data_IF_517931179647
#
_entry.id   IF_517931179647
#
_cell.length_a   1.000
_cell.length_b   1.000
_cell.length_c   1.000
_cell.angle_alpha   90.00
_cell.angle_beta   90.00
_cell.angle_gamma   90.00
#
_symmetry.space_group_name_H-M   'P 1'
#
loop_
_entity.id
_entity.type
_entity.pdbx_description
1 polymer ?
#
# COMPACT_ATOMS: atom_id res chain seq x y z
N UNK A 1 -17.13 -11.43 23.37
CA UNK A 1 -16.14 -10.24 22.74
C UNK A 1 -17.23 -9.19 22.89
N UNK A 2 -16.42 -7.62 23.16
CA UNK A 2 -16.90 -6.73 23.09
C UNK A 2 -16.38 -5.96 21.75
N UNK A 3 -16.49 -6.09 20.91
CA UNK A 3 -15.45 -5.98 19.51
C UNK A 3 -15.67 -4.33 19.28
N UNK A 4 -15.08 -3.31 19.14
CA UNK A 4 -14.74 -2.13 18.56
C UNK A 4 -13.63 -1.69 18.94
N UNK A 5 -13.33 -0.41 17.65
CA UNK A 5 -12.33 0.72 17.71
C UNK A 5 -12.32 1.53 18.94
N UNK A 6 -11.04 2.00 19.53
CA UNK A 6 -11.26 3.30 20.08
C UNK A 6 -9.61 3.95 20.03
N UNK A 7 -9.99 4.68 20.16
CA UNK A 7 -9.06 6.16 19.85
C UNK A 7 -8.15 6.19 21.11
N UNK A 8 -6.63 6.17 21.48
CA UNK A 8 -5.48 6.67 22.17
C UNK A 8 -5.03 7.58 21.60
N UNK A 9 -4.60 8.40 22.62
CA UNK A 9 -4.29 9.88 22.75
C UNK A 9 -2.27 9.46 22.31
N UNK A 10 -1.97 9.96 21.95
CA UNK A 10 -0.41 9.83 20.68
C UNK A 10 0.26 9.75 21.94
N UNK A 11 0.31 10.76 22.59
CA UNK A 11 0.90 10.81 24.14
C UNK A 11 1.15 9.49 25.19
N UNK A 12 0.01 9.14 25.28
CA UNK A 12 0.40 7.35 25.97
C UNK A 12 0.86 6.60 25.41
N UNK A 13 0.80 6.37 23.94
CA UNK A 13 1.48 5.52 22.98
C UNK A 13 2.91 5.71 22.98
N UNK A 14 3.36 6.71 22.94
CA UNK A 14 5.38 7.08 22.54
C UNK A 14 5.95 6.02 23.29
N UNK A 15 6.16 5.92 24.39
CA UNK A 15 6.93 4.90 24.84
C UNK A 15 6.77 3.69 24.16
N UNK A 16 6.06 3.28 23.11
CA UNK A 16 6.24 2.31 22.40
C UNK A 16 7.38 2.41 21.21
N UNK A 17 7.22 3.45 20.50
CA UNK A 17 8.19 4.07 19.42
C UNK A 17 9.27 4.19 19.85
N UNK A 18 9.78 4.81 21.20
CA UNK A 18 11.09 5.68 21.35
C UNK A 18 11.94 4.87 21.45
N UNK A 19 11.78 2.82 21.70
CA UNK A 19 13.39 2.47 21.73
C UNK A 19 14.05 1.84 20.72
N UNK A 20 14.73 2.00 19.94
CA UNK A 20 15.68 1.00 19.51
C UNK A 20 15.16 -0.48 19.18
N UNK A 21 14.26 -0.47 17.86
CA UNK A 21 13.69 -1.72 17.63
C UNK A 21 13.33 -2.84 18.23
N UNK A 22 12.84 -3.78 18.43
CA UNK A 22 12.37 -5.01 18.80
C UNK A 22 12.14 -5.50 20.21
N UNK A 23 11.58 -4.63 20.67
CA UNK A 23 11.28 -4.95 22.66
C UNK A 23 9.58 -5.32 22.10
N UNK A 24 9.58 -6.29 23.06
CA UNK A 24 7.73 -6.39 23.20
C UNK A 24 7.45 -5.57 24.68
N UNK A 25 7.67 -4.29 24.28
CA UNK A 25 7.70 -3.67 25.09
C UNK A 25 5.80 -3.09 25.52
N UNK A 26 5.48 -3.06 26.38
CA UNK A 26 4.10 -2.92 27.29
C UNK A 26 3.98 -1.51 27.98
N UNK A 27 2.38 -0.54 27.37
CA UNK A 27 2.75 0.58 28.03
C UNK A 27 1.14 0.61 28.69
N UNK A 28 0.98 1.35 29.59
CA UNK A 28 -0.92 1.34 30.28
C UNK A 28 -1.58 2.40 29.82
N UNK A 29 -2.49 2.21 28.70
CA UNK A 29 -3.91 3.08 28.65
C UNK A 29 -4.55 3.28 30.15
N UNK A 30 -4.87 4.83 30.15
CA UNK A 30 -5.84 5.33 31.16
C UNK A 30 -6.87 5.70 30.67
N UNK A 31 -6.88 5.68 29.55
CA UNK A 31 -8.03 6.84 28.97
C UNK A 31 -8.31 6.07 27.14
N UNK A 32 -9.19 6.36 26.81
CA UNK A 32 -9.82 5.66 25.85
C UNK A 32 -10.79 6.38 24.99
N UNK A 33 -11.30 6.89 23.59
CA UNK A 33 -12.32 7.13 23.37
C UNK A 33 -13.32 6.64 22.45
N UNK A 34 -14.24 5.91 22.53
CA UNK A 34 -14.93 5.43 21.41
C UNK A 34 -14.93 5.38 20.02
N UNK A 35 -14.43 4.82 18.76
CA UNK A 35 -14.63 5.74 17.36
C UNK A 35 -16.19 5.54 17.17
N UNK A 36 -16.74 4.60 17.62
CA UNK A 36 -18.57 4.41 17.09
C UNK A 36 -19.32 4.90 17.23
N UNK A 37 -19.06 5.48 18.90
CA UNK A 37 -19.83 6.49 19.67
C UNK A 37 -19.45 7.93 19.48
N UNK A 38 -20.05 8.74 19.06
CA UNK A 38 -19.37 10.59 18.88
C UNK A 38 -19.09 11.08 20.61
N UNK A 39 -18.29 10.32 20.88
CA UNK A 39 -18.17 10.39 22.51
C UNK A 39 -17.10 10.91 23.13
N UNK A 40 -17.14 11.27 24.33
CA UNK A 40 -16.12 12.17 25.44
C UNK A 40 -15.01 10.78 25.61
N UNK A 41 -13.49 11.30 26.15
CA UNK A 41 -13.18 10.22 26.67
C UNK A 41 -13.06 10.03 27.71
N UNK A 42 -13.31 8.21 27.59
CA UNK A 42 -13.67 7.25 28.86
C UNK A 42 -12.06 7.20 29.82
N UNK A 43 -12.52 6.97 30.61
CA UNK A 43 -11.09 6.68 31.97
C UNK A 43 -11.14 4.99 32.06
N UNK A 44 -10.31 4.41 32.18
CA UNK A 44 -10.08 2.94 32.44
C UNK A 44 -9.68 2.74 33.89
N UNK A 45 -10.77 2.30 34.58
CA UNK A 45 -11.17 2.42 35.68
C UNK A 45 -10.65 0.94 36.58
N UNK A 46 -10.80 -0.02 35.57
CA UNK A 46 -10.21 -1.09 35.75
C UNK A 46 -9.58 -2.11 34.33
N UNK A 47 -8.19 -2.52 34.91
CA UNK A 47 -7.16 -2.36 36.05
C UNK A 47 -7.19 -1.52 36.25
N UNK A 48 -6.88 -0.48 37.66
CA UNK A 48 -6.41 0.05 38.09
C UNK A 48 -5.19 1.24 37.29
N UNK A 49 -4.57 0.44 36.82
CA UNK A 49 -3.15 0.71 36.31
C UNK A 49 -3.23 0.94 34.56
N UNK A 50 -4.23 0.81 34.35
CA UNK A 50 -4.87 0.92 32.59
C UNK A 50 -4.81 -0.16 32.09
N UNK A 51 -5.30 -0.40 31.15
CA UNK A 51 -4.95 -1.45 29.71
C UNK A 51 -3.69 -1.54 29.67
N UNK A 52 -3.00 -2.96 29.50
CA UNK A 52 -2.09 -3.59 29.32
C UNK A 52 -1.99 -3.12 27.69
N UNK A 53 -1.00 -2.54 26.74
CA UNK A 53 -0.82 -2.61 25.45
C UNK A 53 0.13 -2.63 24.78
N UNK A 54 0.33 -2.98 23.87
CA UNK A 54 1.35 -3.79 22.66
C UNK A 54 1.27 -2.68 21.38
N UNK A 55 2.43 -2.95 20.54
CA UNK A 55 2.37 -2.08 19.35
C UNK A 55 1.61 -3.01 18.42
N UNK A 56 1.68 -4.30 18.39
CA UNK A 56 0.95 -5.08 17.39
C UNK A 56 -1.01 -5.14 18.04
N UNK A 57 -1.24 -4.47 19.61
CA UNK A 57 -2.65 -4.07 19.78
C UNK A 57 -3.18 -2.49 18.59
N UNK A 58 -1.84 -1.50 18.51
CA UNK A 58 -2.28 -0.70 17.65
C UNK A 58 -2.31 -0.59 16.54
N UNK A 59 -3.85 -0.08 15.67
CA UNK A 59 -4.20 0.24 14.52
C UNK A 59 -3.61 1.81 13.97
N UNK A 60 -3.69 2.05 12.44
CA UNK A 60 -4.26 3.25 12.10
C UNK A 60 -5.47 2.79 11.09
N UNK A 61 -6.44 4.19 11.11
CA UNK A 61 -7.47 3.79 10.18
C UNK A 61 -7.19 4.16 8.97
N UNK A 62 -7.44 3.20 8.08
CA UNK A 62 -6.89 3.41 6.49
C UNK A 62 -7.86 4.77 5.83
N UNK A 63 -8.61 5.15 6.29
CA UNK A 63 -8.89 6.92 5.70
C UNK A 63 -7.68 8.01 6.85
N UNK A 64 -7.23 7.72 8.04
CA UNK A 64 -6.72 8.79 8.87
C UNK A 64 -5.00 8.13 8.04
N UNK A 65 -4.79 7.18 7.69
CA UNK A 65 -3.07 7.03 7.16
C UNK A 65 -3.43 7.74 5.13
N UNK A 66 -4.71 7.30 4.73
CA UNK A 66 -4.72 8.73 3.09
C UNK A 66 -4.68 9.51 3.91
N UNK A 67 -4.53 10.15 5.01
CA UNK A 67 -5.32 11.92 4.90
C UNK A 67 -4.02 12.15 5.14
N UNK A 68 -3.13 11.70 6.08
CA UNK A 68 -1.50 12.01 6.03
C UNK A 68 -0.89 11.85 4.93
N UNK A 69 -1.08 10.68 4.02
CA UNK A 69 -0.58 10.87 3.33
C UNK A 69 -0.45 11.78 2.21
N UNK A 70 -1.39 12.48 2.22
CA UNK A 70 -2.03 13.43 0.71
C UNK A 70 -1.44 14.53 1.87
N UNK A 71 -1.64 14.83 2.76
CA UNK A 71 -0.74 16.08 3.65
C UNK A 71 0.76 16.29 3.57
N UNK A 72 1.32 15.06 3.85
CA UNK A 72 2.48 15.23 3.52
C UNK A 72 3.49 14.67 2.07
N UNK A 73 2.56 14.88 1.05
CA UNK A 73 3.06 14.24 -0.14
C UNK A 73 3.39 13.40 -0.23
N UNK A 74 3.16 12.14 0.69
CA UNK A 74 3.65 10.58 0.53
C UNK A 74 2.38 9.94 -0.07
N UNK A 75 2.00 10.65 -0.87
CA UNK A 75 0.94 9.92 -1.83
C UNK A 75 1.92 10.37 -3.29
N UNK A 76 3.17 9.11 -3.33
CA UNK A 76 3.56 8.60 -4.53
C UNK A 76 2.18 8.50 -5.50
N UNK A 77 2.27 9.99 -6.52
CA UNK A 77 1.52 9.98 -7.06
C UNK A 77 0.99 8.03 -8.12
N UNK A 78 -0.05 7.79 -7.15
CA UNK A 78 -1.06 7.55 -7.83
C UNK A 78 -2.10 8.42 -7.88
N UNK A 79 -2.12 9.45 -8.67
CA UNK A 79 -3.38 10.14 -9.00
C UNK A 79 -4.39 9.14 -9.48
N UNK A 80 -5.78 9.13 -8.79
CA UNK A 80 -6.72 9.29 -9.23
C UNK A 80 -6.90 7.99 -10.08
N UNK A 81 -6.80 6.47 -9.40
CA UNK A 81 -7.66 5.52 -9.72
C UNK A 81 -6.58 4.01 -9.97
N UNK A 82 -7.27 3.03 -9.22
CA UNK A 82 -6.33 2.03 -9.66
C UNK A 82 -6.63 2.42 -11.10
N UNK A 83 -5.32 2.48 -11.89
CA UNK A 83 -5.65 1.87 -13.11
C UNK A 83 -5.48 0.20 -13.08
N UNK A 84 -6.28 -0.05 -13.49
CA UNK A 84 -7.31 -1.32 -13.72
C UNK A 84 -5.70 -2.59 -13.62
N UNK A 85 -4.81 -1.93 -14.70
CA UNK A 85 -3.74 -2.68 -14.98
C UNK A 85 -2.18 -1.88 -14.44
N UNK A 86 -1.39 -2.75 -13.72
CA UNK A 86 -0.24 -1.69 -13.63
C UNK A 86 0.90 -1.75 -14.54
N UNK A 87 0.60 -0.80 -15.99
CA UNK A 87 1.13 -0.81 -17.01
C UNK A 87 2.24 -0.47 -16.84
N UNK A 88 3.50 0.52 -15.88
CA UNK A 88 4.28 0.30 -15.62
C UNK A 88 4.88 -0.64 -15.09
N UNK A 89 4.48 -0.91 -14.04
CA UNK A 89 5.37 -2.63 -13.35
C UNK A 89 5.39 -3.16 -14.37
N UNK A 90 4.13 -3.62 -15.73
CA UNK A 90 4.55 -4.41 -16.30
C UNK A 90 5.74 -3.44 -17.32
N UNK A 91 5.98 -2.33 -17.51
CA UNK A 91 7.16 -1.73 -18.49
C UNK A 91 8.43 -2.14 -17.69
N UNK A 92 8.38 -2.16 -16.54
CA UNK A 92 9.69 -2.29 -15.69
C UNK A 92 9.84 -3.41 -15.91
N UNK A 93 9.12 -4.84 -15.59
CA UNK A 93 8.99 -6.54 -15.98
C UNK A 93 10.00 -6.41 -17.54
N UNK A 94 9.18 -6.18 -18.71
CA UNK A 94 9.05 -6.35 -19.86
C UNK A 94 11.23 -5.63 -20.32
N UNK A 95 11.17 -4.77 -19.60
CA UNK A 95 12.62 -4.29 -19.65
C UNK A 95 13.91 -5.23 -18.82
N UNK A 96 13.67 -5.34 -17.85
CA UNK A 96 14.30 -6.57 -17.06
C UNK A 96 14.30 -7.99 -17.62
N UNK A 97 13.03 -8.29 -18.50
CA UNK A 97 13.19 -9.58 -19.45
C UNK A 97 13.94 -9.33 -20.77
N UNK A 98 13.94 -8.27 -21.32
CA UNK A 98 14.65 -8.11 -22.38
C UNK A 98 16.43 -7.72 -22.12
N UNK A 99 16.46 -7.44 -21.26
CA UNK A 99 17.86 -7.32 -20.24
C UNK A 99 18.32 -8.64 -20.03
N UNK A 100 17.79 -10.06 -20.22
CA UNK A 100 18.34 -11.21 -19.84
C UNK A 100 17.72 -11.86 -20.92
N UNK A 101 17.16 -11.73 -21.93
CA UNK A 101 16.54 -12.75 -22.86
C UNK A 101 16.45 -11.73 -23.52
N UNK A 102 16.85 -11.84 -25.07
CA UNK A 102 17.41 -10.96 -26.70
C UNK A 102 15.87 -10.44 -26.52
N UNK A 103 16.29 -8.86 -27.15
CA UNK A 103 14.87 -7.93 -27.43
C UNK A 103 14.02 -8.81 -27.83
N UNK A 104 12.65 -8.51 -27.46
CA UNK A 104 11.84 -9.12 -28.49
C UNK A 104 11.49 -8.99 -30.00
N UNK A 105 11.51 -10.04 -31.15
CA UNK A 105 11.65 -9.90 -32.49
C UNK A 105 10.35 -9.17 -33.25
N UNK A 106 9.34 -9.46 -32.60
CA UNK A 106 8.11 -9.23 -32.98
C UNK A 106 7.10 -8.16 -32.11
N UNK A 107 6.56 -7.24 -32.75
CA UNK A 107 5.37 -6.85 -31.86
C UNK A 107 4.77 -7.84 -31.34
N UNK A 108 3.79 -8.94 -31.60
CA UNK A 108 3.27 -9.80 -31.33
C UNK A 108 3.96 -10.51 -30.28
N UNK A 109 5.33 -10.78 -30.14
CA UNK A 109 6.18 -11.07 -29.28
C UNK A 109 6.14 -10.49 -27.58
N UNK A 110 6.50 -9.20 -28.25
CA UNK A 110 6.43 -7.87 -26.95
C UNK A 110 4.63 -7.94 -26.31
N UNK A 111 3.89 -8.00 -27.37
CA UNK A 111 2.24 -8.20 -26.92
C UNK A 111 1.83 -9.58 -25.95
N UNK A 112 2.48 -10.67 -26.58
CA UNK A 112 2.38 -12.03 -25.96
C UNK A 112 3.44 -11.98 -24.38
N UNK A 113 4.69 -10.54 -24.39
CA UNK A 113 5.16 -10.85 -22.75
C UNK A 113 4.48 -10.07 -21.88
N UNK A 114 3.60 -9.14 -22.17
CA UNK A 114 3.11 -8.50 -21.62
C UNK A 114 1.76 -9.08 -21.24
N UNK A 115 0.95 -9.88 -21.73
CA UNK A 115 -0.38 -10.54 -21.52
C UNK A 115 0.16 -11.77 -20.05
N UNK A 116 1.40 -12.64 -20.54
CA UNK A 116 2.29 -13.09 -19.58
C UNK A 116 2.31 -12.70 -18.28
N UNK A 117 2.41 -11.32 -18.54
CA UNK A 117 3.22 -10.78 -17.31
C UNK A 117 1.81 -10.23 -16.60
N UNK A 118 0.20 -9.69 -17.14
CA UNK A 118 -1.07 -9.39 -16.46
C UNK A 118 -1.25 -11.34 -16.02
N UNK A 119 -1.21 -12.10 -16.88
CA UNK A 119 -1.82 -13.25 -16.60
C UNK A 119 -1.16 -13.47 -14.81
N UNK A 120 0.22 -13.51 -14.72
CA UNK A 120 0.70 -13.82 -12.73
C UNK A 120 -0.42 -12.99 -12.58
N UNK A 121 -0.73 -12.14 -12.94
CA UNK A 121 -1.24 -10.69 -11.36
C UNK A 121 -2.67 -10.84 -11.61
N UNK A 122 -3.36 -11.81 -12.79
CA UNK A 122 -4.68 -12.30 -12.50
C UNK A 122 -5.64 -11.21 -13.38
N UNK A 123 -5.48 -10.36 -13.73
CA UNK A 123 -6.59 -9.20 -14.69
C UNK A 123 -5.38 -9.08 -16.12
N UNK A 124 -6.12 -9.64 -17.34
CA UNK A 124 -5.34 -9.36 -18.48
C UNK A 124 -6.29 -8.72 -19.05
N UNK A 125 -5.44 -7.44 -19.35
CA UNK A 125 -6.10 -6.29 -20.15
C UNK A 125 -6.73 -6.96 -21.75
N UNK A 126 -7.54 -6.61 -22.61
CA UNK A 126 -7.71 -7.17 -23.92
C UNK A 126 -6.43 -6.80 -24.57
N UNK A 127 -6.15 -7.62 -25.91
CA UNK A 127 -5.28 -7.41 -26.81
C UNK A 127 -4.73 -6.48 -27.53
N UNK A 128 -5.78 -5.45 -27.53
CA UNK A 128 -6.11 -4.36 -28.71
C UNK A 128 -5.37 -3.16 -27.61
N UNK A 129 -5.77 -3.04 -26.51
CA UNK A 129 -5.35 -2.29 -25.28
C UNK A 129 -4.25 -2.32 -24.95
N UNK A 130 -3.58 -3.48 -25.15
CA UNK A 130 -2.05 -3.91 -24.78
C UNK A 130 -1.17 -3.27 -25.95
N UNK A 131 -1.64 -3.49 -27.22
CA UNK A 131 -0.92 -3.30 -28.74
C UNK A 131 -1.00 -1.79 -28.56
N UNK A 132 -1.96 -0.97 -27.98
CA UNK A 132 -2.40 0.67 -28.68
C UNK A 132 -1.30 1.12 -27.33
N UNK A 133 -0.81 0.10 -26.33
CA UNK A 133 -0.24 0.81 -24.75
C UNK A 133 1.25 0.40 -25.27
N UNK A 134 1.77 -0.74 -26.31
CA UNK A 134 3.01 -0.99 -26.29
C UNK A 134 3.26 -0.47 -27.87
N UNK A 135 2.80 0.20 -28.41
CA UNK A 135 3.39 0.74 -30.29
C UNK A 135 4.22 1.81 -29.69
N UNK A 136 4.30 2.76 -28.92
CA UNK A 136 5.46 3.59 -28.77
C UNK A 136 6.24 2.71 -27.83
N UNK A 137 6.56 2.18 -27.21
CA UNK A 137 8.07 1.27 -26.83
C UNK A 137 8.28 0.29 -27.84
N UNK A 138 7.67 -0.29 -28.52
CA UNK A 138 8.17 -1.02 -30.05
C UNK A 138 8.46 -0.42 -30.94
N UNK A 139 7.96 1.46 -31.35
CA UNK A 139 9.09 2.11 -31.81
C UNK A 139 10.70 2.73 -31.15
N UNK A 140 10.58 2.30 -30.17
CA UNK A 140 12.09 2.55 -29.50
C UNK A 140 12.55 1.27 -29.35
N UNK A 141 12.05 0.08 -29.55
CA UNK A 141 12.90 -0.71 -29.33
C UNK A 141 13.37 -1.20 -30.98
N UNK A 142 12.60 -0.81 -32.33
CA UNK A 142 13.00 -0.75 -33.72
C UNK A 142 14.36 0.47 -33.68
N UNK A 143 14.64 1.24 -33.03
CA UNK A 143 15.50 2.55 -32.92
C UNK A 143 15.19 3.91 -33.95
N UNK A 144 13.32 3.55 -34.03
CA UNK A 144 13.05 4.88 -34.77
C UNK A 144 12.53 6.04 -33.87
N UNK A 145 13.08 6.33 -32.36
CA UNK A 145 12.94 7.28 -31.43
C UNK A 145 14.00 8.20 -31.70
#
# INVERSE_FOLDING_TARGET
>A
MIGGFVEVASADILPLFLREGRGNTMTYLKRVRPVETDGNWCTITDPAEGLPIRLKELAIQGHDAAHFEAEEGLVMVRAGGSLRYDWEQMAYGLVARAAKETSPKSQSELIGWAQDWFAIQGDIPDESTVRRRLMPLWREFQGQG
#
